data_IF_926040017634
#
_entry.id   IF_926040017634
#
_cell.length_a   1.000
_cell.length_b   1.000
_cell.length_c   1.000
_cell.angle_alpha   90.00
_cell.angle_beta   90.00
_cell.angle_gamma   90.00
#
_symmetry.space_group_name_H-M   'P 1'
#
loop_
_entity.id
_entity.type
_entity.pdbx_description
1 polymer ?
#
# COMPACT_ATOMS: atom_id res chain seq x y z
N UNK A 1 0.73 23.32 0.29
CA UNK A 1 1.03 22.47 -0.58
C UNK A 1 1.34 21.61 0.50
N UNK A 2 0.79 20.32 0.85
CA UNK A 2 0.82 19.44 1.15
C UNK A 2 1.06 18.00 0.71
N UNK A 3 1.78 17.54 1.55
CA UNK A 3 2.72 16.04 1.20
C UNK A 3 2.39 14.82 2.02
N UNK A 4 1.75 13.96 1.57
CA UNK A 4 1.31 12.89 2.69
C UNK A 4 2.08 12.09 2.41
N UNK A 5 2.56 11.56 3.85
CA UNK A 5 3.53 10.02 4.26
C UNK A 5 3.20 8.73 4.69
N UNK A 6 3.31 7.95 3.74
CA UNK A 6 2.59 6.34 4.28
C UNK A 6 3.46 5.90 4.58
N UNK A 7 3.41 5.32 5.57
CA UNK A 7 4.23 4.38 6.15
C UNK A 7 3.66 2.76 6.16
N UNK A 8 4.52 2.10 5.34
CA UNK A 8 4.08 0.67 4.56
C UNK A 8 4.46 -0.16 5.14
N UNK A 9 5.08 -0.32 6.03
CA UNK A 9 6.06 -2.06 6.70
C UNK A 9 5.64 -3.03 7.45
N UNK A 10 6.39 -3.42 7.87
CA UNK A 10 5.70 -4.70 8.71
C UNK A 10 5.42 -5.95 8.31
N UNK A 11 5.35 -7.22 8.83
CA UNK A 11 5.86 -8.66 8.41
C UNK A 11 3.98 -9.48 8.43
N UNK A 12 3.25 -8.29 8.63
CA UNK A 12 2.15 -8.45 8.76
C UNK A 12 1.23 -10.44 8.94
N UNK A 13 1.36 -10.32 10.50
CA UNK A 13 1.40 -11.86 10.64
C UNK A 13 -0.01 -12.37 11.39
N UNK A 14 -0.78 -10.82 11.66
CA UNK A 14 -1.77 -11.78 12.12
C UNK A 14 -3.24 -11.78 10.90
N UNK A 15 -3.33 -11.56 10.06
CA UNK A 15 -4.33 -12.07 9.26
C UNK A 15 -3.75 -12.94 8.40
N UNK A 16 -2.92 -14.04 8.57
CA UNK A 16 -2.70 -15.62 8.07
C UNK A 16 -4.25 -16.23 8.29
N UNK A 17 -4.51 -16.97 6.95
CA UNK A 17 -3.61 -17.18 5.88
C UNK A 17 -3.76 -16.49 4.92
N UNK A 18 -4.42 -15.29 4.74
CA UNK A 18 -4.55 -14.67 3.69
C UNK A 18 -3.20 -13.74 3.52
N UNK A 19 -2.35 -13.06 4.34
CA UNK A 19 -1.66 -12.74 4.60
C UNK A 19 -0.09 -13.49 4.25
N UNK A 20 1.09 -13.73 3.70
CA UNK A 20 1.61 -14.22 4.06
C UNK A 20 2.98 -13.30 3.90
N UNK A 21 4.44 -14.11 4.30
CA UNK A 21 5.59 -13.46 4.15
C UNK A 21 5.87 -12.12 2.82
N UNK A 22 5.67 -12.81 1.85
CA UNK A 22 5.83 -12.08 0.75
C UNK A 22 4.51 -11.29 0.13
N UNK A 23 3.62 -11.66 0.65
CA UNK A 23 2.40 -10.75 0.43
C UNK A 23 1.80 -10.40 1.73
N UNK A 24 2.23 -9.05 2.63
CA UNK A 24 1.81 -8.72 3.78
C UNK A 24 0.38 -7.96 3.28
N UNK A 25 -0.04 -7.72 4.96
CA UNK A 25 -1.65 -7.76 4.78
C UNK A 25 -1.86 -6.30 3.71
N UNK A 26 -1.01 -4.96 3.89
CA UNK A 26 -1.27 -3.64 3.19
C UNK A 26 -1.71 -4.06 1.95
N UNK A 27 -0.99 -4.97 1.16
CA UNK A 27 -0.76 -5.46 -0.07
C UNK A 27 -2.01 -6.47 -0.49
N UNK A 28 -2.15 -6.87 0.35
CA UNK A 28 -3.44 -7.64 0.09
C UNK A 28 -4.94 -7.21 -0.51
N UNK A 29 -5.50 -7.37 -1.59
CA UNK A 29 -6.62 -6.97 -2.33
C UNK A 29 -7.74 -7.36 -1.36
N UNK A 30 -8.45 -7.11 -0.61
CA UNK A 30 -9.14 -7.26 0.29
C UNK A 30 -10.69 -6.79 0.29
N UNK A 31 -10.35 -5.66 -0.62
CA UNK A 31 -12.12 -4.97 -0.81
C UNK A 31 -12.29 -4.28 -2.23
N UNK A 32 -13.08 -4.62 -2.91
CA UNK A 32 -13.14 -4.20 -4.09
C UNK A 32 -12.06 -4.56 -5.37
N UNK A 33 -11.37 -5.71 -5.23
CA UNK A 33 -10.05 -5.80 -5.83
C UNK A 33 -9.19 -4.74 -5.28
N UNK A 34 -9.28 -4.34 -4.24
CA UNK A 34 -8.17 -2.88 -3.86
C UNK A 34 -7.38 -3.48 -2.62
N UNK A 35 -6.20 -3.18 -2.54
CA UNK A 35 -5.65 -3.39 -1.29
C UNK A 35 -6.00 -1.75 -0.19
N UNK A 36 -5.68 -2.29 1.06
CA UNK A 36 -5.58 -1.19 2.36
C UNK A 36 -4.56 0.03 1.50
N UNK A 37 -3.00 -0.99 0.79
CA UNK A 37 -1.97 0.11 0.39
C UNK A 37 -3.14 1.19 -0.46
N UNK A 38 -3.72 0.95 -1.47
CA UNK A 38 -4.42 1.37 -2.45
C UNK A 38 -5.66 2.08 -2.08
N UNK A 39 -6.17 2.04 -1.09
CA UNK A 39 -7.87 2.30 -1.03
C UNK A 39 -6.93 3.90 -0.20
N UNK A 40 -5.74 3.62 0.72
CA UNK A 40 -5.35 4.20 1.57
C UNK A 40 -4.69 6.15 0.24
N UNK A 41 -3.61 5.40 -0.25
CA UNK A 41 -3.42 6.52 -1.75
C UNK A 41 -4.88 7.39 -1.96
N UNK A 42 -5.71 6.66 -2.17
CA UNK A 42 -6.73 7.19 -3.00
C UNK A 42 -7.79 8.03 -2.27
N UNK A 43 -7.42 7.74 -0.89
CA UNK A 43 -8.23 8.43 0.05
C UNK A 43 -7.80 9.82 0.22
N UNK A 44 -6.38 9.93 0.40
CA UNK A 44 -5.92 10.82 0.49
C UNK A 44 -5.10 11.71 -0.98
N UNK A 45 -5.39 10.97 -1.68
CA UNK A 45 -4.93 11.71 -3.16
C UNK A 45 -5.67 13.48 -3.45
N UNK A 46 -6.91 13.61 -2.40
CA UNK A 46 -7.30 14.77 -2.78
C UNK A 46 -6.88 16.44 -1.83
N UNK A 47 -6.55 15.23 -1.15
CA UNK A 47 -5.81 16.43 0.23
C UNK A 47 -4.48 16.78 0.18
N UNK A 48 -3.72 16.25 -0.45
CA UNK A 48 -2.04 16.18 -0.86
C UNK A 48 -1.67 16.45 -2.54
N UNK A 49 -0.55 17.32 -2.79
CA UNK A 49 -0.21 17.21 -3.93
C UNK A 49 1.21 16.26 -4.51
N UNK A 50 1.56 15.46 -3.34
CA UNK A 50 2.69 14.92 -3.34
C UNK A 50 2.40 13.37 -2.51
N UNK A 51 2.87 12.48 -2.89
CA UNK A 51 2.77 11.02 -1.31
C UNK A 51 4.40 10.49 -1.66
N UNK A 52 4.76 10.55 -0.32
CA UNK A 52 5.84 9.97 0.48
C UNK A 52 5.92 8.87 0.43
N UNK A 53 6.41 7.35 0.07
CA UNK A 53 5.89 5.89 0.78
C UNK A 53 7.46 5.52 1.29
N UNK A 54 7.06 4.99 2.51
CA UNK A 54 8.42 4.11 3.22
C UNK A 54 7.88 2.95 3.55
N UNK A 55 9.01 2.11 3.11
CA UNK A 55 8.36 0.37 3.28
C UNK A 55 9.81 -0.28 3.89
N UNK A 56 9.75 -1.47 3.80
CA UNK A 56 10.71 -2.28 4.02
C UNK A 56 11.65 -2.65 2.32
N UNK A 57 12.89 -2.46 2.39
CA UNK A 57 13.67 -2.99 1.11
C UNK A 57 12.96 -3.88 0.01
N UNK A 58 12.06 -5.52 0.93
CA UNK A 58 11.69 -6.54 0.33
C UNK A 58 10.49 -6.07 -0.14
N UNK A 59 9.46 -5.23 0.36
CA UNK A 59 8.34 -4.30 -0.42
C UNK A 59 8.26 -3.57 -1.24
N UNK A 60 9.50 -3.25 -1.58
CA UNK A 60 9.70 -2.28 -2.80
C UNK A 60 8.86 -2.16 -4.19
N UNK A 61 9.46 -3.26 -4.78
CA UNK A 61 8.32 -4.11 -6.24
C UNK A 61 6.81 -3.97 -5.30
N UNK A 62 6.58 -4.59 -4.66
CA UNK A 62 5.11 -4.70 -4.01
C UNK A 62 4.32 -3.64 -4.09
N UNK A 63 5.23 -2.53 -3.34
CA UNK A 63 4.25 -1.24 -3.53
C UNK A 63 4.14 -0.27 -5.09
N UNK A 64 5.48 -0.47 -5.90
CA UNK A 64 5.50 -0.17 -7.04
C UNK A 64 4.51 -0.37 -8.07
N UNK A 65 4.36 -1.89 -8.23
CA UNK A 65 3.73 -2.70 -8.78
C UNK A 65 1.70 -1.88 -8.90
N UNK A 66 1.33 -1.92 -7.26
CA UNK A 66 -0.09 -1.50 -6.73
C UNK A 66 -0.27 -0.49 -7.13
N UNK A 67 0.87 0.54 -7.06
CA UNK A 67 0.84 2.28 -7.66
C UNK A 67 0.86 2.49 -9.02
N UNK A 68 1.18 1.46 -10.09
CA UNK A 68 0.70 1.57 -11.69
C UNK A 68 -0.11 0.77 -11.57
N UNK A 69 -0.90 -0.36 -11.07
CA UNK A 69 -2.23 -0.60 -10.99
C UNK A 69 -3.26 0.78 -10.88
N UNK A 70 -2.74 1.74 -10.17
CA UNK A 70 -3.78 2.47 -9.84
C UNK A 70 -3.85 4.04 -10.72
N UNK A 71 -2.86 4.30 -11.41
CA UNK A 71 -2.73 4.74 -13.05
C UNK A 71 -3.09 4.47 -14.07
N UNK A 72 -3.56 2.86 -13.82
CA UNK A 72 -4.31 2.31 -15.48
C UNK A 72 -5.70 2.59 -15.29
#
# INVERSE_FOLDING_TARGET
MAINLILCGGSGTRLWPLSRTLMPKQFVKLFDGKSLFQLTIERNAPMCTEQLIVSNSEQYFLALDQLEELTT
#
